data_IF_826258583160
#
_entry.id   IF_826258583160
#
_cell.length_a   1.000
_cell.length_b   1.000
_cell.length_c   1.000
_cell.angle_alpha   90.00
_cell.angle_beta   90.00
_cell.angle_gamma   90.00
#
_symmetry.space_group_name_H-M   'P 1'
#
loop_
_entity.id
_entity.type
_entity.pdbx_description
1 polymer ?
#
# COMPACT_ATOMS: atom_id res chain seq x y z
N UNK A 1 29.47 -12.24 9.26
CA UNK A 1 28.22 -12.41 8.16
C UNK A 1 26.77 -12.14 9.26
N UNK A 2 26.85 -10.76 9.11
CA UNK A 2 25.17 -10.74 9.35
C UNK A 2 24.47 -10.12 8.57
N UNK A 3 23.07 -10.32 9.01
CA UNK A 3 21.79 -10.07 8.01
C UNK A 3 21.12 -8.58 8.70
N UNK A 4 20.49 -7.92 8.06
CA UNK A 4 19.27 -6.52 8.13
C UNK A 4 18.58 -6.97 7.42
N UNK A 5 17.44 -7.32 7.88
CA UNK A 5 16.23 -7.36 6.85
C UNK A 5 15.67 -5.90 6.23
N UNK A 6 15.64 -5.71 5.35
CA UNK A 6 15.68 -4.59 4.48
C UNK A 6 13.77 -4.34 4.74
N UNK A 7 13.41 -5.84 3.47
CA UNK A 7 12.05 -5.48 3.00
C UNK A 7 11.57 -7.32 3.49
N UNK A 8 10.22 -7.39 3.91
CA UNK A 8 9.51 -8.32 4.13
C UNK A 8 8.30 -8.33 3.99
N UNK A 9 7.65 -9.25 2.42
CA UNK A 9 6.33 -8.99 1.82
C UNK A 9 5.66 -10.14 1.85
N UNK A 10 4.38 -10.05 2.17
CA UNK A 10 3.34 -10.80 1.38
C UNK A 10 3.02 -10.85 0.43
N UNK A 11 3.23 -11.21 -0.74
CA UNK A 11 2.63 -10.50 -1.86
C UNK A 11 1.73 -11.20 -2.26
N UNK A 12 0.81 -10.11 -2.56
CA UNK A 12 -1.01 -10.35 -2.93
C UNK A 12 -1.80 -11.17 -1.74
N UNK A 13 -0.99 -10.88 -0.75
CA UNK A 13 -2.13 -10.72 0.77
C UNK A 13 -1.64 -9.61 1.55
N UNK A 14 -2.14 -9.96 2.90
CA UNK A 14 -2.49 -8.23 3.86
C UNK A 14 -1.55 -8.32 4.88
N UNK A 15 -1.47 -8.01 5.53
CA UNK A 15 -0.31 -7.72 6.60
C UNK A 15 -0.23 -8.59 7.46
N UNK A 16 0.80 -9.22 7.61
CA UNK A 16 0.80 -10.62 8.73
C UNK A 16 1.70 -9.84 10.05
N UNK A 17 0.88 -9.75 11.13
CA UNK A 17 1.42 -9.26 12.81
C UNK A 17 2.50 -10.30 12.75
N UNK A 18 2.85 -9.66 14.39
CA UNK A 18 4.48 -11.12 14.75
C UNK A 18 3.64 -11.99 15.49
N UNK A 19 2.03 -11.80 16.27
CA UNK A 19 1.43 -12.83 16.70
C UNK A 19 0.41 -14.02 15.42
N UNK A 20 0.81 -13.40 14.27
CA UNK A 20 0.56 -14.46 13.39
C UNK A 20 1.48 -14.94 12.87
N UNK A 21 2.89 -14.56 12.97
CA UNK A 21 4.02 -15.32 11.92
C UNK A 21 4.12 -16.26 12.50
N UNK A 22 4.99 -17.57 11.60
CA UNK A 22 5.47 -18.83 12.37
C UNK A 22 6.85 -19.36 13.28
N UNK A 23 6.34 -18.53 14.78
CA UNK A 23 6.97 -18.60 15.55
C UNK A 23 8.11 -17.30 16.00
N UNK A 24 8.32 -16.59 14.67
CA UNK A 24 9.63 -15.72 14.93
C UNK A 24 9.36 -14.30 15.21
N UNK A 25 7.91 -14.18 15.14
CA UNK A 25 7.71 -12.71 15.73
C UNK A 25 7.63 -11.58 14.75
N UNK A 26 7.94 -11.86 13.21
CA UNK A 26 8.26 -11.25 12.11
C UNK A 26 7.03 -10.71 11.44
N UNK A 27 7.13 -9.45 11.02
CA UNK A 27 6.03 -8.41 10.15
C UNK A 27 6.25 -9.07 8.64
N UNK A 28 5.24 -9.15 8.41
CA UNK A 28 4.95 -9.41 6.65
C UNK A 28 4.12 -8.42 6.17
N UNK A 29 4.50 -7.42 5.69
CA UNK A 29 3.50 -5.96 4.75
C UNK A 29 2.83 -6.52 3.29
N UNK A 30 2.15 -5.80 2.79
CA UNK A 30 1.59 -6.11 1.95
C UNK A 30 2.43 -5.47 0.69
N UNK A 31 2.48 -6.20 -0.51
CA UNK A 31 3.79 -5.84 -1.69
C UNK A 31 3.17 -4.22 -2.33
N UNK A 32 2.05 -4.00 -2.45
CA UNK A 32 1.23 -3.01 -3.33
C UNK A 32 1.82 -1.98 -3.28
N UNK A 33 2.71 -1.32 -2.45
CA UNK A 33 3.10 -0.27 -2.59
C UNK A 33 4.70 -0.04 -2.84
N UNK A 34 5.00 -1.10 -2.94
CA UNK A 34 6.15 -2.19 -4.04
C UNK A 34 5.95 -2.03 -5.66
N UNK A 35 4.97 -2.03 -5.94
CA UNK A 35 4.44 -2.24 -7.03
C UNK A 35 5.17 -1.15 -8.10
N UNK A 36 5.48 -1.50 -9.52
CA UNK A 36 5.51 -0.27 -10.47
C UNK A 36 5.06 -0.40 -11.78
N UNK A 37 4.91 0.84 -11.96
CA UNK A 37 4.13 0.40 -13.57
C UNK A 37 2.55 0.43 -13.72
N UNK A 38 2.08 0.63 -14.81
CA UNK A 38 0.59 0.79 -14.59
C UNK A 38 -0.26 -0.92 -14.64
N UNK A 39 0.56 -1.32 -15.51
CA UNK A 39 0.11 -3.14 -14.81
C UNK A 39 0.60 -3.56 -13.62
N UNK A 40 -0.51 -4.03 -12.82
CA UNK A 40 -0.26 -4.45 -10.82
C UNK A 40 -0.31 -5.97 -11.06
N UNK A 41 -0.86 -6.72 -12.41
CA UNK A 41 -1.62 -7.83 -12.25
C UNK A 41 -2.68 -7.90 -11.43
N UNK A 42 -2.66 -9.75 -10.81
CA UNK A 42 -3.92 -10.09 -9.80
C UNK A 42 -3.84 -10.59 -8.83
N UNK A 43 -4.28 -10.33 -7.81
CA UNK A 43 -4.04 -10.80 -6.35
C UNK A 43 -4.74 -12.53 -6.12
N UNK A 44 -4.28 -13.82 -5.90
CA UNK A 44 -5.12 -15.06 -5.94
C UNK A 44 -4.61 -14.77 -4.43
N UNK A 45 -5.50 -16.16 -4.24
CA UNK A 45 -5.35 -16.85 -2.66
C UNK A 45 -6.03 -17.79 -2.74
N UNK A 46 -5.26 -18.79 -2.11
CA UNK A 46 -5.91 -20.48 -2.17
C UNK A 46 -7.27 -20.19 -1.40
N UNK A 47 -7.96 -21.57 -2.23
CA UNK A 47 -9.35 -21.55 -1.60
C UNK A 47 -9.19 -22.66 0.26
N UNK A 48 -10.06 -22.67 0.87
CA UNK A 48 -10.12 -22.77 2.26
C UNK A 48 -9.66 -24.88 2.19
N UNK A 49 -9.85 -25.33 1.06
CA UNK A 49 -9.65 -26.54 1.02
C UNK A 49 -8.09 -26.73 0.50
N UNK A 50 -7.25 -25.91 0.02
CA UNK A 50 -6.35 -25.92 0.03
C UNK A 50 -5.63 -26.05 1.39
N UNK A 51 -4.67 -27.38 1.85
CA UNK A 51 -3.89 -27.26 2.88
C UNK A 51 -2.26 -27.00 2.35
N UNK A 52 -1.69 -26.21 3.10
CA UNK A 52 0.00 -26.07 2.50
C UNK A 52 0.50 -26.80 2.95
N UNK A 53 1.47 -27.84 2.09
CA UNK A 53 2.18 -28.46 2.48
C UNK A 53 3.69 -28.02 2.34
N UNK A 54 4.81 -28.13 3.42
CA UNK A 54 5.79 -27.64 3.74
C UNK A 54 6.85 -28.78 3.26
N UNK A 55 6.46 -29.69 3.63
CA UNK A 55 7.26 -31.12 2.96
C UNK A 55 8.43 -31.21 3.98
N UNK A 56 9.83 -31.12 3.43
CA UNK A 56 10.87 -30.77 4.32
C UNK A 56 11.34 -29.57 4.39
N UNK A 57 10.62 -28.64 4.19
CA UNK A 57 10.53 -27.24 4.25
C UNK A 57 10.35 -26.74 6.01
N UNK A 58 10.97 -26.14 6.97
CA UNK A 58 10.58 -25.88 8.28
C UNK A 58 9.54 -25.10 8.29
N UNK A 59 8.41 -24.84 8.94
CA UNK A 59 7.07 -24.25 9.24
C UNK A 59 7.87 -22.75 9.69
N UNK A 60 8.87 -22.40 10.00
CA UNK A 60 9.15 -21.64 10.48
C UNK A 60 9.75 -20.24 9.51
N UNK A 61 9.87 -20.71 8.45
CA UNK A 61 10.43 -20.45 7.22
C UNK A 61 9.37 -19.24 6.59
N UNK A 62 8.29 -19.24 6.41
CA UNK A 62 7.34 -18.02 6.73
C UNK A 62 5.97 -18.89 6.91
N UNK A 63 4.90 -18.13 7.71
CA UNK A 63 3.84 -18.46 7.69
C UNK A 63 2.62 -19.05 6.80
N UNK A 64 1.69 -19.81 7.06
CA UNK A 64 0.98 -20.26 5.50
C UNK A 64 0.08 -19.35 4.90
N UNK A 65 -0.24 -17.96 5.45
CA UNK A 65 -0.73 -16.94 4.96
C UNK A 65 -0.05 -16.10 3.95
N UNK A 66 1.37 -16.99 4.12
CA UNK A 66 2.56 -16.05 3.19
C UNK A 66 2.34 -16.89 1.80
N UNK A 67 2.01 -18.52 2.24
CA UNK A 67 2.14 -19.06 0.46
C UNK A 67 0.56 -19.36 0.15
N UNK A 68 -0.62 -19.04 0.81
CA UNK A 68 -2.12 -18.74 -0.11
C UNK A 68 -2.03 -17.74 -0.29
N UNK A 69 -1.24 -17.00 -0.10
CA UNK A 69 -1.89 -15.90 -1.46
C UNK A 69 -0.30 -15.68 -1.97
N UNK A 70 -0.75 -14.91 -3.50
CA UNK A 70 0.08 -14.46 -4.79
C UNK A 70 -0.56 -13.19 -5.41
N UNK A 71 0.31 -13.09 -6.20
CA UNK A 71 0.27 -12.20 -7.82
C UNK A 71 0.71 -12.49 -8.34
N UNK A 72 0.06 -12.79 -9.30
CA UNK A 72 -0.05 -12.96 -11.15
C UNK A 72 -0.42 -11.65 -12.04
N UNK A 73 0.47 -12.22 -13.05
CA UNK A 73 -0.04 -11.16 -14.42
C UNK A 73 -1.58 -11.71 -15.09
N UNK A 74 -1.96 -12.89 -14.41
CA UNK A 74 -3.86 -12.58 -14.85
C UNK A 74 -3.46 -13.85 -16.37
N UNK A 75 -4.77 -14.00 -16.07
CA UNK A 75 -5.24 -15.41 -17.12
C UNK A 75 -5.37 -14.74 -18.77
N UNK A 76 -4.92 -13.80 -18.89
CA UNK A 76 -4.92 -13.07 -20.48
C UNK A 76 -3.77 -13.09 -21.15
N UNK A 77 -3.00 -14.53 -21.97
CA UNK A 77 -1.86 -14.66 -21.81
C UNK A 77 -1.54 -13.71 -23.37
N UNK A 78 -1.91 -13.19 -23.62
CA UNK A 78 -1.73 -12.15 -25.00
C UNK A 78 -1.01 -10.30 -23.98
N UNK A 79 -1.65 -10.43 -23.37
CA UNK A 79 -1.55 -9.12 -22.52
C UNK A 79 -0.32 -9.47 -21.14
N UNK A 80 -0.16 -10.58 -20.96
CA UNK A 80 1.08 -11.08 -19.90
C UNK A 80 2.31 -11.13 -20.65
N UNK A 81 2.42 -11.66 -21.79
CA UNK A 81 3.83 -11.34 -23.12
C UNK A 81 4.46 -9.87 -23.09
N UNK A 82 3.24 -8.87 -22.92
CA UNK A 82 3.45 -7.33 -23.66
C UNK A 82 4.16 -6.47 -21.65
N UNK A 83 4.16 -7.66 -20.66
CA UNK A 83 4.72 -6.37 -19.65
C UNK A 83 5.45 -6.99 -18.67
N UNK A 84 6.08 -6.62 -17.83
CA UNK A 84 6.60 -7.47 -16.62
C UNK A 84 5.93 -7.11 -15.15
N UNK A 85 5.65 -7.74 -14.72
CA UNK A 85 5.37 -7.38 -13.12
C UNK A 85 6.33 -6.69 -12.13
N UNK A 86 6.62 -6.28 -12.16
CA UNK A 86 7.57 -5.04 -11.61
C UNK A 86 7.62 -4.77 -9.82
N UNK A 87 8.48 -5.09 -9.36
CA UNK A 87 8.56 -4.53 -7.96
C UNK A 87 9.48 -3.58 -7.73
N UNK A 88 9.72 -2.13 -7.29
CA UNK A 88 10.88 -1.18 -6.83
C UNK A 88 10.95 -1.15 -5.64
N UNK A 89 12.70 -1.51 -5.18
CA UNK A 89 13.34 -1.38 -3.57
C UNK A 89 13.95 -0.31 -4.13
N UNK A 90 13.93 0.74 -2.28
CA UNK A 90 14.99 1.67 -2.58
C UNK A 90 16.35 0.91 -1.36
N UNK A 91 17.28 0.75 -1.96
CA UNK A 91 18.19 -0.06 -1.17
C UNK A 91 19.36 1.02 -0.77
N UNK A 92 20.40 0.56 -0.06
CA UNK A 92 21.42 1.40 -0.23
C UNK A 92 22.46 1.08 -1.37
N UNK A 93 23.25 2.02 -1.80
CA UNK A 93 24.18 1.69 -2.71
C UNK A 93 25.35 0.61 -2.02
N UNK A 94 25.55 0.07 -3.30
CA UNK A 94 27.30 -0.57 -2.64
C UNK A 94 26.94 -1.65 -1.70
N UNK A 95 26.56 -1.99 -1.37
CA UNK A 95 25.72 -3.06 -0.37
C UNK A 95 25.35 -4.43 -1.30
N UNK A 96 25.70 -5.55 -0.63
CA UNK A 96 25.20 -6.95 -1.11
C UNK A 96 24.09 -7.82 -0.65
N UNK A 97 23.04 -7.72 -1.12
CA UNK A 97 21.41 -8.63 -0.69
C UNK A 97 21.74 -9.70 -1.36
N UNK A 98 21.38 -10.10 -0.36
CA UNK A 98 20.58 -11.99 -0.36
C UNK A 98 18.48 -11.00 -0.58
N UNK A 99 18.39 -11.84 -1.73
CA UNK A 99 16.48 -11.96 -2.36
C UNK A 99 16.43 -13.10 -1.86
N UNK A 100 15.48 -13.87 -1.02
CA UNK A 100 14.94 -14.41 -0.92
C UNK A 100 13.14 -14.53 -1.67
N UNK A 101 13.01 -15.30 -2.95
CA UNK A 101 11.24 -15.42 -3.13
C UNK A 101 10.63 -16.67 -2.74
N UNK A 102 10.04 -16.18 -2.10
CA UNK A 102 8.75 -17.60 -1.75
C UNK A 102 8.00 -17.71 -2.81
N UNK A 103 7.28 -19.16 -3.16
CA UNK A 103 6.67 -19.44 -4.43
C UNK A 103 6.19 -20.66 -3.46
N UNK A 104 4.52 -20.85 -3.99
CA UNK A 104 3.95 -21.60 -3.53
C UNK A 104 2.42 -21.93 -4.48
N UNK A 105 2.38 -23.20 -5.48
CA UNK A 105 1.44 -23.28 -6.34
C UNK A 105 0.28 -24.04 -5.80
N UNK A 106 -0.83 -23.45 -5.69
CA UNK A 106 -2.02 -24.17 -5.54
C UNK A 106 -3.63 -23.92 -6.86
N UNK A 107 -3.12 -23.52 -8.02
CA UNK A 107 -4.36 -23.16 -8.69
C UNK A 107 -3.73 -24.45 -9.92
N UNK A 108 -2.73 -24.76 -10.48
CA UNK A 108 -2.37 -25.50 -11.35
C UNK A 108 -1.64 -26.66 -10.37
N UNK A 109 -1.46 -27.73 -11.59
CA UNK A 109 -1.20 -29.14 -11.08
C UNK A 109 -0.02 -30.19 -11.62
N UNK A 110 0.44 -29.43 -13.01
CA UNK A 110 0.85 -30.04 -14.08
C UNK A 110 2.26 -29.12 -14.10
N UNK A 111 3.43 -29.64 -14.61
CA UNK A 111 4.59 -29.44 -14.79
C UNK A 111 4.53 -28.88 -15.96
N UNK A 112 5.17 -27.46 -16.53
CA UNK A 112 5.33 -26.49 -18.00
C UNK A 112 3.79 -26.11 -17.76
N UNK A 113 3.07 -25.97 -16.57
CA UNK A 113 2.16 -25.30 -17.26
C UNK A 113 2.00 -23.97 -16.56
N UNK A 114 3.01 -22.82 -16.10
CA UNK A 114 3.14 -21.41 -15.88
C UNK A 114 4.95 -21.33 -15.44
N UNK A 115 5.43 -21.05 -16.21
CA UNK A 115 7.03 -20.86 -16.90
C UNK A 115 7.69 -19.08 -16.88
N UNK A 116 8.04 -18.94 -16.24
CA UNK A 116 8.29 -17.22 -16.49
C UNK A 116 9.44 -17.01 -15.81
N UNK A 117 10.42 -15.65 -16.30
CA UNK A 117 11.78 -15.50 -16.24
C UNK A 117 11.82 -14.43 -14.80
N UNK A 118 12.87 -14.73 -14.11
CA UNK A 118 12.75 -13.93 -13.07
C UNK A 118 13.84 -12.96 -13.30
N UNK A 119 13.82 -11.53 -12.85
CA UNK A 119 14.82 -10.66 -13.42
C UNK A 119 14.70 -10.12 -12.20
N UNK A 120 16.71 -9.73 -11.73
CA UNK A 120 16.47 -8.91 -10.68
C UNK A 120 17.45 -7.82 -10.92
N UNK A 121 17.51 -6.35 -10.67
CA UNK A 121 18.04 -5.24 -11.54
C UNK A 121 18.61 -5.21 -12.93
N UNK A 122 17.20 -5.56 -13.76
CA UNK A 122 17.37 -6.14 -14.93
C UNK A 122 18.30 -7.39 -15.91
N UNK A 123 18.59 -7.83 -14.95
CA UNK A 123 19.43 -9.11 -15.03
C UNK A 123 18.52 -10.36 -14.69
N UNK A 124 18.86 -11.38 -15.72
CA UNK A 124 18.08 -12.77 -15.89
C UNK A 124 18.82 -13.48 -14.30
N UNK A 125 17.97 -13.66 -13.50
CA UNK A 125 18.28 -14.17 -11.76
C UNK A 125 18.05 -16.23 -11.85
N UNK A 126 16.62 -15.92 -12.59
CA UNK A 126 16.33 -17.50 -12.78
C UNK A 126 15.61 -17.30 -14.60
N UNK A 127 16.24 -18.00 -15.45
CA UNK A 127 15.53 -18.52 -16.90
C UNK A 127 14.42 -19.73 -16.41
N UNK A 128 13.03 -19.47 -16.93
CA UNK A 128 12.49 -20.65 -17.37
C UNK A 128 11.84 -20.87 -15.91
N UNK A 129 11.65 -20.04 -14.80
CA UNK A 129 10.92 -20.75 -13.49
C UNK A 129 9.44 -21.53 -13.76
N UNK A 130 9.63 -22.89 -13.10
CA UNK A 130 8.35 -23.60 -13.00
C UNK A 130 8.46 -23.88 -12.03
N UNK A 131 7.21 -23.50 -10.54
CA UNK A 131 7.43 -23.85 -9.22
C UNK A 131 6.87 -25.40 -8.98
N UNK A 132 6.28 -26.00 -10.07
CA UNK A 132 5.94 -27.59 -10.04
C UNK A 132 7.14 -27.90 -10.59
N UNK A 133 7.80 -27.43 -11.80
CA UNK A 133 8.46 -28.30 -12.47
C UNK A 133 9.86 -28.46 -11.78
N UNK A 134 10.47 -27.50 -10.64
CA UNK A 134 11.53 -27.25 -9.20
C UNK A 134 11.79 -29.00 -8.61
N UNK A 135 10.76 -29.83 -8.98
CA UNK A 135 10.49 -31.25 -8.10
C UNK A 135 11.17 -31.96 -9.46
N UNK A 136 11.89 -31.35 -10.39
CA UNK A 136 12.86 -32.10 -11.40
C UNK A 136 12.08 -32.84 -12.74
N UNK A 137 11.25 -32.27 -13.45
CA UNK A 137 10.88 -32.77 -14.82
C UNK A 137 11.66 -31.77 -16.11
N UNK A 138 11.71 -32.62 -17.08
CA UNK A 138 12.22 -31.85 -18.51
C UNK A 138 11.50 -30.85 -19.19
N UNK A 139 12.40 -30.33 -19.70
CA UNK A 139 12.06 -29.16 -20.49
C UNK A 139 10.91 -28.86 -21.52
N UNK A 140 9.23 -28.82 -21.27
CA UNK A 140 8.55 -28.54 -22.12
C UNK A 140 8.47 -26.94 -22.85
N UNK A 141 6.90 -26.77 -23.48
CA UNK A 141 6.85 -25.83 -24.02
C UNK A 141 5.18 -25.02 -23.13
N UNK A 142 5.41 -23.90 -22.61
CA UNK A 142 4.19 -23.79 -21.18
C UNK A 142 3.10 -23.34 -21.40
N UNK A 143 1.84 -24.52 -20.89
CA UNK A 143 0.43 -24.31 -21.57
C UNK A 143 -0.04 -22.60 -21.06
N UNK A 144 0.69 -21.84 -20.02
CA UNK A 144 -0.30 -20.82 -19.99
C UNK A 144 1.45 -19.93 -19.84
N UNK A 145 1.44 -18.42 -20.21
CA UNK A 145 2.03 -17.36 -20.57
C UNK A 145 1.38 -16.71 -18.67
N UNK A 146 2.06 -16.89 -17.82
CA UNK A 146 1.56 -16.30 -16.35
C UNK A 146 2.88 -16.26 -15.55
N UNK A 147 3.60 -15.11 -14.54
CA UNK A 147 4.07 -15.46 -13.37
C UNK A 147 3.35 -15.20 -11.97
N UNK A 148 3.89 -16.08 -11.08
CA UNK A 148 3.46 -16.19 -10.04
C UNK A 148 4.42 -15.82 -8.57
N UNK A 149 4.15 -14.71 -7.75
CA UNK A 149 5.16 -14.45 -6.23
C UNK A 149 3.94 -14.83 -5.16
N UNK A 150 4.58 -15.21 -4.23
CA UNK A 150 3.84 -15.35 -2.96
C UNK A 150 4.21 -14.77 -1.92
N UNK A 151 5.74 -14.07 -1.99
CA UNK A 151 6.36 -13.15 -1.00
C UNK A 151 7.67 -13.03 -1.47
N UNK A 152 8.24 -12.18 -0.33
CA UNK A 152 9.83 -11.51 -0.87
C UNK A 152 10.27 -11.37 0.55
N UNK A 153 11.57 -11.58 0.78
CA UNK A 153 12.54 -10.93 1.90
C UNK A 153 14.20 -10.80 1.18
N UNK A 154 14.16 -9.58 1.71
CA UNK A 154 15.42 -8.76 1.32
C UNK A 154 15.88 -8.42 2.50
N UNK A 155 17.63 -8.87 2.59
CA UNK A 155 18.33 -8.96 3.82
C UNK A 155 19.69 -7.85 3.07
N UNK A 156 19.84 -7.07 3.56
CA UNK A 156 21.17 -6.48 3.39
C UNK A 156 22.25 -7.19 4.02
N UNK A 157 23.44 -8.11 3.57
CA UNK A 157 24.98 -8.98 3.94
C UNK A 157 25.76 -7.72 4.65
N UNK A 158 26.42 -8.00 5.73
CA UNK A 158 27.72 -7.22 5.97
C UNK A 158 28.59 -7.97 6.58
N UNK A 159 29.65 -7.83 6.95
CA UNK A 159 31.15 -8.42 7.72
C UNK A 159 31.19 -7.55 8.67
N UNK A 160 31.14 -6.32 8.32
CA UNK A 160 31.76 -5.20 9.56
C UNK A 160 30.70 -3.85 10.07
N UNK A 161 29.82 -3.19 9.01
CA UNK A 161 28.70 -2.66 9.84
C UNK A 161 27.40 -1.90 8.97
N UNK A 162 26.34 -2.67 10.17
CA UNK A 162 25.03 -2.18 9.18
C UNK A 162 24.35 -0.80 9.04
N UNK A 163 25.14 0.29 9.33
CA UNK A 163 25.11 1.81 8.89
C UNK A 163 24.34 2.20 7.95
N UNK A 164 23.45 2.55 7.60
CA UNK A 164 23.45 2.89 6.07
C UNK A 164 23.27 4.54 6.32
N UNK A 165 23.46 5.42 4.96
CA UNK A 165 23.53 6.99 5.35
C UNK A 165 21.80 7.19 5.18
N UNK A 166 21.51 7.82 5.99
CA UNK A 166 20.46 8.69 5.82
C UNK A 166 19.50 9.04 4.52
N UNK A 167 18.35 8.53 4.43
CA UNK A 167 17.72 8.88 2.75
C UNK A 167 17.66 10.49 2.92
N UNK A 168 18.25 10.89 1.49
CA UNK A 168 17.81 12.18 1.14
C UNK A 168 16.20 12.40 1.16
N UNK A 169 15.63 13.72 2.19
CA UNK A 169 14.11 14.12 1.66
C UNK A 169 14.04 14.30 0.57
N UNK A 170 12.78 13.64 0.51
CA UNK A 170 12.12 14.32 -1.03
C UNK A 170 12.35 16.05 -1.62
N UNK A 171 11.98 16.49 -2.49
CA UNK A 171 12.16 18.12 -2.64
C UNK A 171 10.87 18.73 -1.47
N UNK A 172 9.72 17.80 -2.24
CA UNK A 172 8.69 18.22 -1.73
C UNK A 172 8.35 18.67 -0.05
N UNK A 173 9.06 17.40 0.62
CA UNK A 173 9.25 17.42 1.94
C UNK A 173 10.17 18.15 2.35
N UNK A 174 11.83 18.96 1.80
CA UNK A 174 12.41 19.81 2.05
C UNK A 174 11.47 21.42 1.84
N UNK A 175 10.52 21.52 0.77
CA UNK A 175 9.72 22.95 0.37
C UNK A 175 8.93 22.84 1.57
N UNK A 176 7.93 21.99 2.42
CA UNK A 176 7.23 21.98 3.21
C UNK A 176 7.72 22.06 4.69
N UNK A 177 8.77 21.15 4.51
CA UNK A 177 10.00 22.20 5.91
C UNK A 177 10.22 23.55 5.80
N UNK A 178 10.43 23.84 4.95
CA UNK A 178 10.92 25.40 4.64
C UNK A 178 10.23 26.50 4.25
N UNK A 179 8.82 26.36 4.35
CA UNK A 179 7.26 26.60 4.80
C UNK A 179 7.04 26.40 6.18
N UNK A 180 7.20 25.60 6.97
CA UNK A 180 7.31 25.60 7.88
C UNK A 180 8.65 26.03 8.95
N UNK A 181 9.50 26.53 8.13
CA UNK A 181 10.19 27.51 8.71
C UNK A 181 10.36 28.83 8.83
N UNK A 182 8.85 29.32 7.84
CA UNK A 182 8.48 30.47 7.97
C UNK A 182 7.14 31.14 9.09
N UNK A 183 8.65 31.44 10.08
CA UNK A 183 7.91 31.55 11.85
C UNK A 183 6.90 33.14 11.31
N UNK A 184 5.90 33.31 11.07
CA UNK A 184 4.91 34.07 11.59
C UNK A 184 5.11 34.93 12.79
N UNK A 185 6.26 35.72 12.55
CA UNK A 185 6.26 36.69 14.05
C UNK A 185 4.53 37.52 13.92
N UNK A 186 3.78 37.15 14.67
CA UNK A 186 2.70 37.65 15.73
C UNK A 186 3.18 38.75 15.93
N UNK A 187 3.29 40.13 15.27
CA UNK A 187 3.39 41.21 15.77
C UNK A 187 2.31 41.76 16.19
N UNK A 188 2.53 42.54 17.36
CA UNK A 188 1.47 42.72 18.41
C UNK A 188 0.06 43.26 17.83
N UNK A 189 -1.46 42.60 18.33
CA UNK A 189 -2.43 43.21 17.92
C UNK A 189 -2.41 44.62 18.27
N UNK A 190 -2.24 45.74 17.17
CA UNK A 190 -2.55 46.88 17.70
C UNK A 190 -4.50 47.17 17.08
N UNK A 191 -4.38 47.36 18.09
CA UNK A 191 -5.90 48.22 18.80
C UNK A 191 -6.23 49.16 17.81
N UNK A 192 -6.25 49.24 16.77
CA UNK A 192 -7.26 50.31 16.22
C UNK A 192 -7.95 49.95 14.70
N UNK A 193 -9.25 50.05 14.81
CA UNK A 193 -10.76 49.86 14.13
C UNK A 193 -11.18 48.41 14.08
N UNK A 194 -11.89 48.54 14.77
CA UNK A 194 -13.28 47.84 14.78
C UNK A 194 -14.46 48.31 15.72
N UNK A 195 -14.60 49.69 15.46
CA UNK A 195 -15.46 50.24 16.38
C UNK A 195 -16.33 51.05 15.14
N UNK A 196 -17.30 49.95 14.66
CA UNK A 196 -18.13 50.71 13.76
C UNK A 196 -19.46 49.93 13.13
N UNK A 197 -19.62 48.81 13.42
CA UNK A 197 -20.39 47.93 12.97
C UNK A 197 -21.77 47.48 13.67
N UNK A 198 -21.37 47.33 15.05
CA UNK A 198 -22.43 46.58 16.10
C UNK A 198 -23.65 47.37 16.29
N UNK A 199 -23.50 48.57 15.97
CA UNK A 199 -24.54 49.71 16.33
C UNK A 199 -25.79 50.01 15.65
N UNK A 200 -25.25 49.88 13.84
CA UNK A 200 -26.52 50.24 13.04
C UNK A 200 -27.19 48.67 12.68
N UNK A 201 -27.07 47.74 12.53
CA UNK A 201 -27.74 46.10 13.12
C UNK A 201 -28.18 45.90 14.02
N UNK A 202 -28.01 46.22 14.38
CA UNK A 202 -29.43 46.51 15.97
C UNK A 202 -30.35 47.37 15.91
N UNK A 203 -30.29 49.07 15.43
CA UNK A 203 -31.05 49.74 15.43
C UNK A 203 -31.91 49.25 13.98
N UNK A 204 -31.57 48.94 13.43
CA UNK A 204 -32.24 48.61 11.79
C UNK A 204 -33.31 46.94 12.12
N UNK A 205 -32.91 46.67 12.91
CA UNK A 205 -33.74 45.09 13.31
C UNK A 205 -34.87 45.89 13.98
N UNK A 206 -34.47 46.51 15.16
CA UNK A 206 -35.18 46.81 16.20
C UNK A 206 -36.53 47.81 15.22
N UNK A 207 -36.10 48.86 14.62
CA UNK A 207 -37.10 49.64 14.01
C UNK A 207 -38.02 48.39 12.45
N UNK A 208 -37.55 47.60 12.45
CA UNK A 208 -38.57 46.69 11.46
C UNK A 208 -39.47 45.76 12.18
N UNK A 209 -38.89 45.47 13.11
CA UNK A 209 -39.38 44.79 14.25
C UNK A 209 -40.98 45.37 14.76
N UNK A 210 -40.83 47.08 14.65
CA UNK A 210 -41.32 48.00 15.77
C UNK A 210 -42.67 48.61 13.93
N UNK A 211 -42.27 48.22 12.97
CA UNK A 211 -42.98 48.73 11.77
C UNK A 211 -43.93 47.43 11.76
N UNK A 212 -43.55 46.22 11.54
CA UNK A 212 -44.18 44.98 11.32
C UNK A 212 -44.94 44.86 12.78
N UNK A 213 -44.95 45.10 13.97
CA UNK A 213 -45.73 45.07 14.75
C UNK A 213 -47.16 46.39 15.21
N UNK A 214 -46.92 47.50 14.48
CA UNK A 214 -48.10 48.36 14.39
C UNK A 214 -48.71 48.24 13.03
N UNK A 215 -47.94 47.67 11.95
CA UNK A 215 -48.99 47.07 11.25
C UNK A 215 -49.79 45.80 11.39
N UNK A 216 -49.85 44.74 12.38
CA UNK A 216 -50.64 44.01 13.11
C UNK A 216 -51.62 44.33 13.48
N UNK A 217 -51.35 45.64 14.30
CA UNK A 217 -52.25 46.21 14.98
C UNK A 217 -54.01 46.87 14.45
N UNK A 218 -53.12 47.59 12.88
CA UNK A 218 -53.76 48.41 12.20
C UNK A 218 -55.08 47.85 11.23
N UNK A 219 -55.17 46.80 11.46
CA UNK A 219 -56.55 45.87 10.49
C UNK A 219 -57.54 45.33 11.30
N UNK A 220 -58.63 45.51 11.88
CA UNK A 220 -59.78 45.56 12.85
C UNK A 220 -60.59 43.91 12.32
N UNK A 221 -60.65 43.11 13.43
CA UNK A 221 -60.83 42.42 13.22
C UNK A 221 -62.78 42.03 13.12
N UNK A 222 -63.58 41.30 11.98
CA UNK A 222 -64.86 41.20 12.51
C UNK A 222 -64.70 39.89 12.94
N UNK A 223 -66.56 39.50 13.75
CA UNK A 223 -66.64 38.49 14.60
C UNK A 223 -67.65 37.62 14.10
N UNK A 224 -67.74 36.75 14.65
CA UNK A 224 -68.89 35.83 15.29
C UNK A 224 -68.90 34.51 14.22
N UNK A 225 -69.78 33.25 14.60
CA UNK A 225 -70.27 33.43 15.90
C UNK A 225 -69.88 31.14 15.85
N UNK A 226 -70.37 30.78 17.04
CA UNK A 226 -70.18 28.84 17.20
C UNK A 226 -71.78 28.89 17.50
N UNK A 227 -72.65 27.65 16.65
CA UNK A 227 -73.20 26.78 17.54
C UNK A 227 -73.36 25.60 16.10
#
# INVERSE_FOLDING_TARGET
>A
MSLQTMFRLNVGGQYVSPAQDSGLSRMWYDDTPYLYGASTGVTNKATKDVQINYQTMPQYIAPETVYSTSRSMGNDKNANIEYNLLWIFQVDPNSMYLVRLHFCEYYYSMVNEIVFNILINNQTAEPQADVIGWTGAPETKPEFYDAILNGVEIFKLNDTDLSSPNPQPSDMLLEDQAEERGFQTHEGYNRKAVIGGAAAGFAFMAAICIIVFNKKKGVPGSSTNTS
#
